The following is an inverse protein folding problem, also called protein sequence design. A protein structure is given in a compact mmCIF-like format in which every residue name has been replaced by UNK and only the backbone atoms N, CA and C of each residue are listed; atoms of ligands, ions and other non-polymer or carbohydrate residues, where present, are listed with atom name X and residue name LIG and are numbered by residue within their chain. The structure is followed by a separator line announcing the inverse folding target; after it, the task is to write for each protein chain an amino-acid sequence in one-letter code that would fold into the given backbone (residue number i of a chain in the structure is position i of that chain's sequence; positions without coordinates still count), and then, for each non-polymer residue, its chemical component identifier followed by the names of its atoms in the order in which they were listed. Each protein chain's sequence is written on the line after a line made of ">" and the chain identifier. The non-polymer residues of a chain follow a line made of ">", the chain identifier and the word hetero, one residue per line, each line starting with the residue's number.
data_IF_584501125859
#
_entry.id   IF_584501125859
#
_cell.length_a   1.000
_cell.length_b   1.000
_cell.length_c   1.000
_cell.angle_alpha   90.00
_cell.angle_beta   90.00
_cell.angle_gamma   90.00
#
_symmetry.space_group_name_H-M   'P 1'
#
loop_
_entity.id
_entity.type
_entity.pdbx_description
1 polymer ?
#
# COMPACT_ATOMS: atom_id res chain seq x y z
N UNK A 1 -58.06 -29.44 -6.51
CA UNK A 1 -56.15 -29.75 -7.45
C UNK A 1 -55.51 -28.47 -7.96
N UNK A 2 -54.60 -28.41 -7.03
CA UNK A 2 -53.45 -27.59 -7.32
C UNK A 2 -52.79 -27.23 -8.44
N UNK A 3 -52.82 -25.81 -8.26
CA UNK A 3 -51.95 -25.16 -9.35
C UNK A 3 -50.98 -24.20 -8.54
N UNK A 4 -49.62 -25.21 -7.73
CA UNK A 4 -49.15 -24.27 -7.19
C UNK A 4 -47.91 -24.91 -8.20
N UNK A 5 -47.67 -24.86 -9.27
CA UNK A 5 -46.31 -25.08 -10.18
C UNK A 5 -46.20 -23.87 -11.29
N UNK A 6 -44.99 -23.10 -10.95
CA UNK A 6 -44.13 -21.95 -12.06
C UNK A 6 -44.47 -20.73 -10.73
N UNK A 7 -43.61 -20.41 -10.37
CA UNK A 7 -43.03 -19.40 -9.72
C UNK A 7 -41.78 -19.71 -9.70
N UNK A 8 -40.99 -19.00 -10.77
CA UNK A 8 -39.80 -18.97 -11.24
C UNK A 8 -39.20 -18.32 -10.38
N UNK A 9 -38.17 -18.69 -9.46
CA UNK A 9 -37.10 -17.90 -8.44
C UNK A 9 -36.56 -17.04 -9.46
N UNK A 10 -36.66 -15.45 -9.17
CA UNK A 10 -35.88 -14.56 -10.12
C UNK A 10 -34.42 -15.12 -10.16
N UNK A 11 -33.49 -15.02 -10.60
CA UNK A 11 -32.15 -15.80 -10.46
C UNK A 11 -31.46 -14.43 -9.34
N UNK A 12 -30.98 -14.32 -8.31
CA UNK A 12 -30.62 -13.69 -7.56
C UNK A 12 -29.36 -13.21 -8.13
N UNK A 13 -29.22 -12.15 -8.61
CA UNK A 13 -27.84 -11.55 -9.22
C UNK A 13 -26.64 -11.64 -8.10
N UNK A 14 -26.06 -12.37 -8.38
CA UNK A 14 -25.10 -12.53 -7.41
C UNK A 14 -24.85 -10.82 -7.42
N UNK A 15 -24.54 -10.95 -5.80
CA UNK A 15 -23.82 -9.50 -5.63
C UNK A 15 -22.67 -9.11 -5.87
N UNK A 16 -22.82 -7.86 -6.19
CA UNK A 16 -21.79 -7.42 -7.52
C UNK A 16 -20.26 -7.39 -6.56
N UNK A 17 -19.25 -7.55 -6.85
CA UNK A 17 -18.19 -8.12 -5.91
C UNK A 17 -17.69 -6.63 -5.24
N UNK A 18 -17.58 -6.32 -4.53
CA UNK A 18 -17.27 -5.15 -3.78
C UNK A 18 -15.82 -4.83 -3.57
N UNK A 19 -15.01 -3.90 -4.46
CA UNK A 19 -13.49 -3.84 -4.76
C UNK A 19 -13.07 -2.93 -4.47
N UNK A 20 -12.00 -2.34 -3.61
CA UNK A 20 -11.31 -0.94 -3.16
C UNK A 20 -9.74 -0.83 -4.35
N UNK A 21 -10.44 -0.32 -4.84
CA UNK A 21 -8.83 -0.03 -5.67
C UNK A 21 -8.10 0.96 -4.99
N UNK A 22 -6.93 0.45 -4.95
CA UNK A 22 -5.87 1.86 -4.32
C UNK A 22 -4.78 1.94 -5.50
N UNK A 23 -4.90 3.40 -5.58
CA UNK A 23 -4.35 4.17 -6.69
C UNK A 23 -3.29 4.98 -6.34
N UNK A 24 -1.87 4.48 -6.82
CA UNK A 24 -0.86 5.66 -6.39
C UNK A 24 0.55 5.75 -7.88
N UNK A 25 0.64 6.86 -7.65
CA UNK A 25 1.96 7.32 -8.40
C UNK A 25 3.08 6.89 -7.65
N UNK A 26 3.37 5.64 -6.58
CA UNK A 26 4.50 4.97 -6.20
C UNK A 26 4.05 4.00 -6.24
N UNK A 27 4.26 3.07 -5.30
CA UNK A 27 3.49 1.93 -4.16
C UNK A 27 2.44 1.38 -3.86
N UNK A 28 1.98 2.36 -3.32
CA UNK A 28 0.67 2.34 -2.81
C UNK A 28 0.74 2.16 -1.37
N UNK A 29 1.72 1.70 -0.52
CA UNK A 29 1.58 0.95 0.52
C UNK A 29 0.32 1.89 1.95
N UNK A 30 1.24 3.27 1.33
CA UNK A 30 0.34 4.49 2.37
C UNK A 30 -1.19 3.91 2.14
N UNK A 31 -1.61 3.89 1.24
CA UNK A 31 -3.33 3.89 0.82
C UNK A 31 -3.80 2.69 1.48
N UNK A 32 -3.21 1.50 0.88
CA UNK A 32 -3.57 0.46 1.80
C UNK A 32 -3.24 0.34 2.79
N UNK A 33 -2.73 0.99 3.64
CA UNK A 33 -2.37 0.85 5.12
C UNK A 33 -3.84 1.41 5.64
N UNK A 34 -3.69 2.20 4.77
CA UNK A 34 -5.17 3.67 5.86
C UNK A 34 -6.32 2.59 5.55
N UNK A 35 -6.40 2.04 3.94
CA UNK A 35 -7.61 1.06 3.77
C UNK A 35 -7.97 0.14 4.37
N UNK A 36 -6.91 -0.39 4.95
CA UNK A 36 -7.05 -1.77 5.69
C UNK A 36 -7.32 -1.33 7.17
N UNK A 37 -7.07 -0.13 7.63
CA UNK A 37 -7.16 0.23 9.12
C UNK A 37 -8.56 0.45 8.90
N UNK A 38 -9.37 1.58 7.99
CA UNK A 38 -10.53 1.92 7.67
C UNK A 38 -11.23 0.34 7.42
N UNK A 39 -11.05 -0.56 7.27
CA UNK A 39 -11.70 -1.87 6.73
C UNK A 39 -11.78 -2.66 8.46
N UNK A 40 -11.28 -2.70 9.05
CA UNK A 40 -10.75 -3.27 10.55
C UNK A 40 -11.95 -2.71 11.34
N UNK A 41 -12.82 -1.71 11.10
CA UNK A 41 -14.05 -1.05 11.64
C UNK A 41 -15.06 -1.33 11.04
N UNK A 42 -14.94 -2.41 10.38
CA UNK A 42 -16.21 -3.15 9.57
C UNK A 42 -16.22 -4.60 9.16
N UNK A 43 -16.29 -4.91 10.79
CA UNK A 43 -16.69 -6.95 10.62
C UNK A 43 -17.12 -7.48 9.75
N UNK A 44 -16.91 -8.43 9.08
CA UNK A 44 -17.59 -9.36 8.20
C UNK A 44 -17.39 -8.96 6.68
N UNK A 45 -17.13 -7.65 6.56
CA UNK A 45 -16.50 -6.78 5.01
C UNK A 45 -15.76 -7.78 4.20
N UNK A 46 -16.35 -8.60 3.01
CA UNK A 46 -16.43 -9.18 1.74
C UNK A 46 -16.13 -8.17 1.14
N UNK A 47 -14.50 -7.73 0.95
CA UNK A 47 -14.18 -6.58 0.20
C UNK A 47 -12.27 -7.07 -0.37
N UNK A 48 -12.69 -7.16 -1.87
CA UNK A 48 -11.29 -6.97 -2.67
C UNK A 48 -10.40 -6.28 -2.72
N UNK A 49 -9.04 -6.11 -1.70
CA UNK A 49 -8.31 -5.01 -3.13
C UNK A 49 -7.50 -5.11 -3.96
N UNK A 50 -7.18 -3.99 -4.85
CA UNK A 50 -6.83 -3.94 -5.83
C UNK A 50 -5.49 -3.26 -5.75
N UNK A 51 -4.33 -3.29 -5.88
CA UNK A 51 -3.94 -2.32 -6.45
C UNK A 51 -3.32 -1.83 -7.62
N UNK A 52 -3.39 -0.35 -7.95
CA UNK A 52 -2.62 0.29 -9.49
C UNK A 52 -1.72 1.35 -8.96
N UNK A 53 0.09 0.77 -8.48
CA UNK A 53 0.84 1.69 -8.50
C UNK A 53 1.16 1.80 -9.81
N UNK A 54 2.30 3.25 -9.43
CA UNK A 54 3.21 3.38 -10.79
C UNK A 54 2.48 4.31 -11.49
N UNK A 55 1.00 4.72 -11.33
CA UNK A 55 0.04 5.63 -12.89
C UNK A 55 1.27 6.68 -12.72
N UNK A 56 1.02 7.07 -14.14
CA UNK A 56 2.05 8.13 -14.70
C UNK A 56 1.43 9.29 -15.33
N UNK A 57 -0.01 9.20 -15.77
CA UNK A 57 -0.98 10.10 -16.33
C UNK A 57 -2.24 10.03 -16.83
N UNK A 58 -3.01 10.76 -17.64
CA UNK A 58 -4.11 10.85 -17.54
C UNK A 58 -5.03 9.39 -18.25
N UNK A 59 -3.83 8.80 -18.80
CA UNK A 59 -4.13 7.17 -19.93
C UNK A 59 -4.27 6.20 -18.87
N UNK A 60 -3.36 6.31 -17.76
CA UNK A 60 -3.59 4.99 -16.36
C UNK A 60 -4.79 5.68 -15.66
N UNK A 61 -5.46 5.99 -15.50
CA UNK A 61 -6.48 7.18 -14.82
C UNK A 61 -7.75 6.84 -15.52
N UNK A 62 -7.84 6.58 -16.76
CA UNK A 62 -8.49 6.64 -17.53
C UNK A 62 -9.10 4.97 -17.82
N UNK A 63 -7.66 4.15 -18.00
CA UNK A 63 -7.77 3.02 -17.75
C UNK A 63 -8.62 2.23 -16.55
N UNK A 64 -7.84 2.86 -15.27
CA UNK A 64 -8.31 2.47 -13.85
C UNK A 64 -9.54 2.82 -13.58
N UNK A 65 -10.22 4.15 -14.11
CA UNK A 65 -11.90 4.35 -13.66
C UNK A 65 -12.77 3.29 -14.46
N UNK A 66 -12.04 3.14 -16.22
CA UNK A 66 -12.91 2.22 -16.60
C UNK A 66 -13.22 1.07 -16.38
N UNK A 67 -11.86 0.03 -15.67
CA UNK A 67 -12.16 -0.87 -14.81
C UNK A 67 -13.25 -0.95 -13.35
N UNK A 68 -13.02 0.55 -12.87
CA UNK A 68 -13.81 0.45 -11.76
C UNK A 68 -15.27 0.73 -11.99
N UNK A 69 -15.57 1.07 -13.20
CA UNK A 69 -17.20 0.98 -13.67
C UNK A 69 -17.64 -0.90 -13.77
N UNK A 70 -16.83 -1.51 -14.17
CA UNK A 70 -17.60 -2.83 -14.26
C UNK A 70 -17.94 -3.69 -13.19
N UNK A 71 -17.72 -3.07 -11.78
CA UNK A 71 -17.99 -3.60 -10.23
C UNK A 71 -18.33 -2.35 -9.38
N UNK A 72 -18.55 -3.19 -8.20
CA UNK A 72 -19.15 -2.13 -7.44
C UNK A 72 -17.66 -1.42 -6.31
N UNK A 73 -17.30 -0.43 -6.80
CA UNK A 73 -15.72 0.22 -6.39
C UNK A 73 -15.57 1.33 -5.62
N UNK A 74 -14.78 1.00 -4.56
CA UNK A 74 -14.47 2.11 -4.01
C UNK A 74 -12.80 2.74 -4.83
N UNK A 75 -12.26 4.03 -5.02
CA UNK A 75 -11.02 4.45 -5.26
C UNK A 75 -10.60 5.11 -4.12
N UNK A 76 -9.70 4.70 -3.54
CA UNK A 76 -8.50 5.04 -2.85
C UNK A 76 -7.20 5.37 -3.57
N UNK A 77 -6.58 6.95 -3.52
CA UNK A 77 -5.58 7.32 -4.25
C UNK A 77 -4.54 7.99 -3.53
N UNK A 78 -3.42 7.96 -3.78
CA UNK A 78 -2.49 8.76 -3.35
C UNK A 78 -1.11 9.20 -4.24
N UNK A 79 -2.05 9.96 -5.05
CA UNK A 79 -1.50 11.17 -6.51
C UNK A 79 -0.82 12.49 -5.44
N UNK A 80 0.59 12.76 -5.82
CA UNK A 80 1.54 13.75 -5.18
C UNK A 80 0.97 15.10 -6.17
N UNK A 81 0.69 14.35 -7.18
CA UNK A 81 1.09 15.71 -8.45
C UNK A 81 -0.36 16.42 -8.32
N UNK A 82 -0.96 17.64 -8.26
CA UNK A 82 -2.25 17.98 -8.22
C UNK A 82 -2.89 17.61 -9.43
N UNK A 83 -2.75 18.09 -10.69
CA UNK A 83 -2.90 17.79 -11.82
C UNK A 83 -2.96 16.43 -11.88
N UNK A 84 -3.04 15.05 -11.26
CA UNK A 84 -3.40 14.22 -11.70
C UNK A 84 -4.33 13.70 -10.44
N UNK A 85 -4.35 14.48 -9.09
CA UNK A 85 -5.45 14.49 -8.46
C UNK A 85 -6.93 14.96 -8.61
N UNK A 86 -6.66 15.83 -9.37
CA UNK A 86 -7.37 16.60 -10.09
C UNK A 86 -8.59 16.14 -11.12
N UNK A 87 -7.76 15.10 -12.16
CA UNK A 87 -7.87 14.59 -13.02
C UNK A 87 -8.48 13.21 -12.45
N UNK A 88 -8.22 12.43 -11.73
CA UNK A 88 -8.74 11.46 -10.85
C UNK A 88 -9.80 11.64 -10.54
N UNK A 89 -10.04 13.22 -10.02
CA UNK A 89 -11.43 13.40 -9.21
C UNK A 89 -12.25 13.57 -10.14
N UNK A 90 -12.30 14.36 -11.09
CA UNK A 90 -12.77 14.24 -12.43
C UNK A 90 -13.38 13.17 -13.07
N UNK A 91 -11.99 12.16 -12.73
CA UNK A 91 -12.90 11.18 -13.92
C UNK A 91 -13.83 10.31 -13.31
N UNK A 92 -13.39 10.49 -11.95
CA UNK A 92 -14.37 9.48 -10.54
C UNK A 92 -15.87 10.26 -10.13
N UNK A 93 -16.10 11.70 -10.85
CA UNK A 93 -17.22 12.11 -10.34
C UNK A 93 -18.31 12.32 -12.01
N UNK A 94 -17.43 11.99 -12.95
CA UNK A 94 -18.19 11.68 -14.24
C UNK A 94 -18.57 9.97 -14.20
N UNK A 95 -17.69 9.16 -13.84
CA UNK A 95 -18.23 7.73 -13.83
C UNK A 95 -19.10 7.29 -12.42
N UNK A 96 -19.36 8.53 -11.73
CA UNK A 96 -19.85 8.36 -10.62
C UNK A 96 -20.08 6.84 -9.30
N UNK A 97 -18.08 7.11 -9.44
CA UNK A 97 -17.64 6.30 -8.64
C UNK A 97 -16.96 6.61 -7.17
N UNK A 98 -17.53 6.74 -6.18
CA UNK A 98 -16.45 6.82 -5.24
C UNK A 98 -14.79 7.46 -5.33
N UNK A 99 -14.63 8.18 -4.70
CA UNK A 99 -13.02 8.45 -4.78
C UNK A 99 -12.61 8.60 -3.37
N UNK A 100 -11.37 8.48 -2.73
CA UNK A 100 -11.34 9.25 -1.34
C UNK A 100 -9.62 9.67 -1.70
N UNK A 101 -9.29 11.10 -1.57
CA UNK A 101 -7.90 11.54 -1.63
C UNK A 101 -7.22 11.33 -0.37
N UNK A 102 -6.38 10.81 -0.12
CA UNK A 102 -5.76 10.92 0.89
C UNK A 102 -4.21 11.88 1.17
N UNK A 103 -3.88 11.92 -0.16
CA UNK A 103 -2.07 12.96 0.05
C UNK A 103 -2.64 14.53 -0.09
N UNK A 104 -3.82 15.01 -0.83
CA UNK A 104 -4.23 16.02 -1.11
C UNK A 104 -4.83 16.89 0.33
N UNK A 105 -5.37 16.50 0.99
CA UNK A 105 -5.86 17.18 2.00
C UNK A 105 -4.87 17.06 3.35
N UNK A 106 -3.82 16.13 3.41
CA UNK A 106 -2.51 16.56 4.35
C UNK A 106 -1.54 16.95 3.28
N UNK A 107 -1.56 17.07 2.43
CA UNK A 107 -0.11 18.47 2.05
C UNK A 107 -0.91 19.69 1.80
N UNK A 108 -2.51 20.00 1.87
CA UNK A 108 -3.13 21.43 2.18
C UNK A 108 -2.14 21.67 3.11
N UNK A 109 -2.57 20.84 4.16
CA UNK A 109 -2.77 20.92 5.93
C UNK A 109 -1.43 21.26 6.14
N UNK A 110 -0.02 20.33 5.30
CA UNK A 110 1.18 21.33 5.65
C UNK A 110 2.03 22.44 4.97
N UNK A 111 0.97 22.39 3.88
CA UNK A 111 1.45 24.26 3.20
C UNK A 111 1.17 24.88 4.09
N UNK A 112 -0.03 25.04 4.51
CA UNK A 112 -0.25 25.91 4.96
C UNK A 112 0.10 25.97 7.17
N UNK A 113 0.39 25.07 7.26
CA UNK A 113 1.27 25.20 8.61
C UNK A 113 2.76 25.33 8.77
N UNK A 114 3.68 24.70 7.50
CA UNK A 114 4.71 25.20 7.25
C UNK A 114 5.13 26.42 6.80
N UNK A 115 4.22 27.23 5.68
CA UNK A 115 4.65 28.49 5.07
C UNK A 115 5.63 27.47 3.71
N UNK A 116 5.58 26.73 3.31
CA UNK A 116 6.40 25.76 2.24
C UNK A 116 5.74 25.15 0.96
N UNK A 117 6.38 25.72 0.12
CA UNK A 117 5.89 24.63 -0.91
C UNK A 117 5.86 23.00 -1.41
N UNK A 118 5.33 22.30 -1.45
CA UNK A 118 6.01 20.55 -1.23
C UNK A 118 6.66 20.34 -2.69
N UNK A 119 7.38 19.44 -2.64
CA UNK A 119 8.11 18.86 -4.26
C UNK A 119 7.81 18.53 -5.05
N UNK A 120 6.42 17.77 -4.69
CA UNK A 120 5.42 17.17 -5.74
C UNK A 120 6.60 15.75 -6.81
N UNK A 121 7.41 15.24 -5.93
CA UNK A 121 8.04 14.45 -6.05
C UNK A 121 7.33 13.08 -5.93
N UNK A 122 6.55 12.06 -6.75
CA UNK A 122 6.12 10.60 -5.99
C UNK A 122 7.54 9.55 -5.89
N UNK A 123 6.87 8.93 -4.72
CA UNK A 123 8.17 7.65 -3.66
C UNK A 123 9.26 8.30 -2.87
N UNK A 124 9.09 9.59 -2.73
CA UNK A 124 10.14 10.28 -2.41
C UNK A 124 10.56 9.70 -0.94
N UNK A 125 9.51 8.77 -0.21
CA UNK A 125 9.51 7.88 0.97
C UNK A 125 10.46 6.71 0.58
N UNK A 126 10.54 6.45 -0.38
CA UNK A 126 11.22 5.14 -1.06
C UNK A 126 12.22 5.83 -1.62
N UNK A 127 13.07 6.77 -1.94
CA UNK A 127 14.00 7.50 -2.48
C UNK A 127 15.70 6.16 -1.92
N UNK A 128 16.35 6.20 -2.20
CA UNK A 128 17.15 5.17 -2.12
C UNK A 128 18.31 6.66 -1.14
N UNK A 129 17.89 6.92 0.03
CA UNK A 129 18.52 7.84 0.88
C UNK A 129 19.70 7.33 1.61
N UNK A 130 20.35 7.68 2.51
CA UNK A 130 21.53 7.15 3.66
C UNK A 130 21.13 5.96 4.31
N UNK A 131 19.48 6.10 4.50
CA UNK A 131 18.98 5.35 5.43
C UNK A 131 18.38 3.86 4.74
N UNK A 132 18.87 3.97 3.71
CA UNK A 132 18.02 2.86 2.85
C UNK A 132 19.12 2.01 2.75
N UNK A 133 20.60 2.84 2.33
CA UNK A 133 21.82 2.04 1.88
C UNK A 133 22.48 1.46 3.39
N UNK A 134 22.33 2.10 4.54
CA UNK A 134 22.46 1.14 5.89
C UNK A 134 21.78 0.38 6.12
N UNK A 135 19.96 0.36 6.04
CA UNK A 135 19.77 -0.81 6.02
C UNK A 135 19.65 -2.09 5.31
N UNK A 136 20.13 -1.96 3.68
CA UNK A 136 21.10 -2.83 3.14
C UNK A 136 22.40 -3.52 3.79
N UNK A 137 23.45 -2.53 3.93
CA UNK A 137 24.16 -2.80 4.65
C UNK A 137 24.08 -4.02 5.84
N UNK A 138 23.59 -3.27 7.02
CA UNK A 138 23.14 -4.35 7.45
C UNK A 138 22.44 -5.71 7.47
N UNK A 139 21.70 -5.64 6.26
CA UNK A 139 20.72 -7.45 5.98
C UNK A 139 22.22 -8.06 5.32
N UNK A 140 22.60 -7.39 4.51
CA UNK A 140 23.91 -8.05 4.02
C UNK A 140 24.89 -8.56 5.23
N UNK A 141 25.12 -7.62 6.03
CA UNK A 141 25.98 -8.08 7.26
C UNK A 141 25.11 -9.32 7.87
N UNK A 142 24.11 -9.22 8.04
CA UNK A 142 23.43 -10.29 9.05
C UNK A 142 23.31 -11.59 8.11
N UNK A 143 23.24 -11.28 7.03
CA UNK A 143 23.38 -12.98 5.92
C UNK A 143 24.45 -13.55 5.94
N UNK A 144 25.85 -12.77 5.75
CA UNK A 144 27.30 -12.87 5.71
C UNK A 144 28.07 -13.36 6.87
N UNK A 145 27.21 -13.11 7.85
CA UNK A 145 27.79 -13.12 9.25
C UNK A 145 27.06 -14.47 10.28
N UNK A 146 25.56 -14.71 9.64
CA UNK A 146 24.53 -15.91 10.04
C UNK A 146 25.54 -17.03 10.49
N UNK A 147 25.39 -17.50 11.67
CA UNK A 147 26.01 -18.86 12.10
C UNK A 147 27.42 -18.73 12.31
N UNK A 148 27.89 -17.86 12.34
CA UNK A 148 29.55 -17.51 13.07
C UNK A 148 29.98 -17.84 11.91
N UNK A 149 29.45 -17.93 10.44
CA UNK A 149 30.61 -18.51 9.31
C UNK A 149 31.73 -17.78 9.34
N UNK A 150 32.25 -16.75 9.95
CA UNK A 150 33.09 -15.25 9.65
C UNK A 150 33.47 -14.66 11.19
N UNK A 151 34.31 -15.24 11.85
CA UNK A 151 34.16 -14.88 13.85
C UNK A 151 34.72 -13.02 13.72
N UNK A 152 35.32 -12.38 12.33
CA UNK A 152 35.57 -11.11 12.38
C UNK A 152 34.41 -10.78 12.47
N UNK A 153 33.02 -11.21 11.91
CA UNK A 153 31.58 -10.11 12.00
C UNK A 153 31.37 -9.79 13.43
N UNK A 154 31.81 -10.72 14.89
CA UNK A 154 31.98 -10.10 16.05
C UNK A 154 32.20 -8.61 16.18
N UNK A 155 33.28 -8.59 15.88
CA UNK A 155 34.02 -7.40 16.25
C UNK A 155 33.43 -5.84 15.63
N UNK A 156 32.76 -6.26 14.46
CA UNK A 156 32.16 -5.18 13.71
C UNK A 156 30.70 -5.37 13.99
N UNK A 157 29.77 -6.27 14.67
CA UNK A 157 28.73 -5.67 15.08
C UNK A 157 27.99 -5.12 15.94
N UNK A 158 27.04 -4.40 15.92
CA UNK A 158 26.36 -3.66 17.11
C UNK A 158 25.37 -4.07 17.90
N UNK A 159 25.68 -5.48 17.57
CA UNK A 159 24.89 -6.51 18.02
C UNK A 159 25.27 -8.16 18.29
N UNK A 160 25.01 -8.81 19.35
CA UNK A 160 25.92 -10.22 18.95
C UNK A 160 24.59 -11.16 19.49
N UNK A 161 24.15 -12.06 18.94
CA UNK A 161 23.15 -12.93 19.48
C UNK A 161 23.68 -14.37 19.88
N UNK A 162 23.64 -14.86 20.74
CA UNK A 162 24.10 -16.46 21.62
C UNK A 162 22.77 -16.93 21.71
N UNK A 163 22.95 -18.48 21.66
CA UNK A 163 21.93 -19.01 21.90
C UNK A 163 21.86 -20.02 21.33
N UNK A 164 21.09 -21.40 21.98
CA UNK A 164 21.17 -22.92 21.43
C UNK A 164 20.60 -22.86 19.71
N UNK A 165 20.86 -23.76 19.21
CA UNK A 165 20.40 -24.24 17.65
C UNK A 165 18.34 -24.22 17.56
N UNK A 166 18.04 -23.73 16.73
CA UNK A 166 16.66 -23.57 16.40
C UNK A 166 16.02 -22.62 17.79
N UNK A 167 16.58 -21.74 18.20
CA UNK A 167 15.61 -20.37 19.12
C UNK A 167 15.51 -19.05 18.05
N UNK A 168 15.05 -19.11 16.95
CA UNK A 168 15.37 -17.99 16.62
C UNK A 168 16.52 -17.06 16.19
N UNK A 169 17.46 -17.07 16.35
CA UNK A 169 18.17 -16.56 16.20
C UNK A 169 18.55 -15.93 15.27
N UNK A 170 18.33 -16.05 13.37
CA UNK A 170 18.37 -15.54 12.36
C UNK A 170 17.61 -14.94 11.99
N UNK A 171 16.00 -15.19 12.51
CA UNK A 171 14.61 -14.23 12.34
C UNK A 171 14.91 -12.93 13.19
N UNK A 172 15.33 -13.13 14.35
CA UNK A 172 16.15 -11.91 15.34
C UNK A 172 16.95 -11.11 14.65
N UNK A 173 18.17 -11.47 13.92
CA UNK A 173 18.84 -11.15 13.19
C UNK A 173 18.59 -10.36 12.28
N UNK A 174 17.70 -10.91 11.32
CA UNK A 174 17.14 -10.06 9.82
C UNK A 174 16.32 -8.65 10.54
N UNK A 175 15.38 -9.23 11.34
CA UNK A 175 14.68 -7.80 12.43
C UNK A 175 15.51 -6.49 12.48
N UNK A 176 16.78 -6.99 13.37
CA UNK A 176 17.39 -6.23 14.17
C UNK A 176 18.22 -5.46 12.93
N UNK A 177 18.88 -6.07 11.36
CA UNK A 177 18.98 -5.87 10.42
C UNK A 177 18.00 -4.60 9.28
N UNK A 178 17.18 -5.14 9.08
CA UNK A 178 15.93 -3.89 9.19
C UNK A 178 15.68 -3.18 9.76
N UNK A 179 15.98 -2.77 11.15
CA UNK A 179 16.15 -1.61 11.90
C UNK A 179 17.55 -1.19 12.48
N UNK A 180 18.48 -1.54 11.09
CA UNK A 180 20.07 -0.97 11.17
C UNK A 180 20.85 -1.22 11.18
N UNK A 181 20.58 -2.24 12.80
CA UNK A 181 21.89 -3.03 13.71
C UNK A 181 22.55 -3.91 12.73
N UNK A 182 23.83 -4.03 12.89
CA UNK A 182 24.34 -5.21 12.26
C UNK A 182 24.88 -6.01 13.32
#
# INVERSE_FOLDING_TARGET
>A
MSRFSDMAIPAMQRPRETVIFIVSDSLGETAELVTRAALSQFPGADVEIRRFPMVKGPADIQAIVTEAKKQRTLIVFTLVVPEARNQMTLACEEARIVAIDIMGPMMNGFIELLGKAPRLQPGLIHQMDETYFKRVECVEFAVKYDDAKDPKGFLLADAVLLGVSRCSKTPVSMYLAHRRFK
#
